data_IF_398364471109
#
_entry.id   IF_398364471109
#
_cell.length_a   1.000
_cell.length_b   1.000
_cell.length_c   1.000
_cell.angle_alpha   90.00
_cell.angle_beta   90.00
_cell.angle_gamma   90.00
#
_symmetry.space_group_name_H-M   'P 1'
#
loop_
_entity.id
_entity.type
_entity.pdbx_description
1 polymer ?
#
# COMPACT_ATOMS: atom_id res chain seq x y z
N UNK A 1 8.29 3.30 29.12
CA UNK A 1 7.33 4.27 29.12
C UNK A 1 7.93 5.32 30.33
N UNK A 2 8.17 4.98 31.21
CA UNK A 2 9.11 5.76 32.88
C UNK A 2 9.98 6.15 32.09
N UNK A 3 11.23 5.36 31.50
CA UNK A 3 12.40 6.01 30.87
C UNK A 3 12.19 7.03 29.54
N UNK A 4 11.43 6.93 28.82
CA UNK A 4 11.19 7.73 27.89
C UNK A 4 10.90 9.02 28.68
N UNK A 5 9.80 9.17 30.00
CA UNK A 5 9.59 10.14 30.49
C UNK A 5 10.44 10.69 31.49
N UNK A 6 11.56 9.51 31.84
CA UNK A 6 12.94 10.61 32.17
C UNK A 6 13.59 11.37 31.33
N UNK A 7 13.46 10.90 30.55
CA UNK A 7 14.54 11.65 29.22
C UNK A 7 13.83 13.43 28.92
N UNK A 8 12.54 13.28 28.49
CA UNK A 8 11.79 14.14 28.25
C UNK A 8 11.90 15.51 29.67
N UNK A 9 11.67 14.66 30.72
CA UNK A 9 11.77 15.69 31.98
C UNK A 9 13.29 16.19 32.06
N UNK A 10 14.41 15.14 31.52
CA UNK A 10 15.64 15.76 31.86
C UNK A 10 16.18 16.83 30.57
N UNK A 11 14.81 16.74 29.53
CA UNK A 11 15.72 18.04 28.01
C UNK A 11 14.40 19.51 28.38
N UNK A 12 13.63 19.06 29.18
CA UNK A 12 12.89 20.46 29.69
C UNK A 12 13.47 21.31 30.89
N UNK A 13 14.38 20.71 31.47
CA UNK A 13 15.23 21.30 32.15
C UNK A 13 16.18 21.78 31.93
N UNK A 14 16.63 21.47 31.03
CA UNK A 14 18.33 22.55 30.36
C UNK A 14 17.52 23.77 29.51
N UNK A 15 17.38 24.68 29.93
CA UNK A 15 16.88 25.75 29.65
C UNK A 15 17.07 26.13 28.21
N UNK A 16 16.33 25.80 27.66
CA UNK A 16 16.30 26.90 25.93
C UNK A 16 15.16 27.10 25.74
N UNK A 17 15.15 28.98 25.74
CA UNK A 17 13.77 29.49 25.64
C UNK A 17 13.57 29.32 24.35
N UNK A 18 12.50 28.45 23.81
CA UNK A 18 12.15 28.02 22.46
C UNK A 18 10.74 27.57 22.31
N UNK A 19 9.69 27.78 21.67
CA UNK A 19 8.75 27.13 21.21
C UNK A 19 9.09 25.82 21.07
N UNK A 20 7.69 25.50 22.09
CA UNK A 20 7.35 23.69 21.87
C UNK A 20 7.54 23.26 20.47
N UNK A 21 8.63 22.05 20.49
CA UNK A 21 8.48 21.33 19.08
C UNK A 21 7.10 20.69 19.06
N UNK A 22 6.88 21.40 17.50
CA UNK A 22 5.72 20.16 16.96
C UNK A 22 6.02 19.02 16.50
N UNK A 23 4.89 18.08 16.33
CA UNK A 23 4.77 16.82 16.76
C UNK A 23 5.82 16.05 15.33
N UNK A 24 5.42 16.92 14.18
CA UNK A 24 6.73 17.00 12.73
C UNK A 24 8.10 16.98 13.35
N UNK A 25 8.78 17.83 14.25
CA UNK A 25 9.50 17.94 14.74
C UNK A 25 10.79 16.90 15.42
N UNK A 26 9.46 16.47 16.63
CA UNK A 26 9.94 15.05 17.72
C UNK A 26 10.25 13.91 16.65
N UNK A 27 9.45 14.01 15.35
CA UNK A 27 10.10 12.63 14.57
C UNK A 27 11.18 12.68 14.20
N UNK A 28 11.27 13.85 13.29
CA UNK A 28 12.89 14.10 12.96
C UNK A 28 14.04 13.81 13.89
N UNK A 29 13.65 14.17 15.18
CA UNK A 29 14.41 13.82 16.01
C UNK A 29 14.75 12.19 16.17
N UNK A 30 13.59 11.72 16.41
CA UNK A 30 13.49 10.22 17.18
C UNK A 30 14.17 9.08 15.89
N UNK A 31 13.47 9.67 14.46
CA UNK A 31 14.17 8.88 12.96
C UNK A 31 15.93 9.18 12.91
N UNK A 32 16.66 9.99 13.96
CA UNK A 32 17.69 9.79 13.28
C UNK A 32 18.58 9.04 14.75
N UNK A 33 17.89 8.76 15.62
CA UNK A 33 18.60 7.56 16.98
C UNK A 33 18.55 6.72 16.61
N UNK A 34 17.48 5.65 15.69
CA UNK A 34 17.28 4.54 14.70
C UNK A 34 18.24 3.54 14.03
N UNK A 35 19.09 4.86 13.33
CA UNK A 35 19.99 4.59 12.22
C UNK A 35 21.48 4.56 12.64
N UNK A 36 21.81 4.71 14.04
CA UNK A 36 22.87 4.79 14.42
C UNK A 36 23.66 3.67 15.09
N UNK A 37 22.86 2.33 15.25
CA UNK A 37 23.12 1.62 15.71
C UNK A 37 24.04 -0.03 14.84
N UNK A 38 24.39 -0.13 14.14
CA UNK A 38 24.83 -0.84 13.11
C UNK A 38 25.86 -0.52 12.46
N UNK A 39 26.43 0.75 13.10
CA UNK A 39 28.15 0.45 11.91
C UNK A 39 29.29 0.64 13.07
N UNK A 40 29.41 -0.41 13.71
CA UNK A 40 30.89 -1.00 14.33
C UNK A 40 31.09 -2.90 14.16
N UNK A 41 31.42 -3.27 13.30
CA UNK A 41 32.28 -4.67 13.06
C UNK A 41 32.07 -5.04 11.83
N UNK A 42 33.73 -4.79 10.79
CA UNK A 42 34.41 -5.20 10.03
C UNK A 42 35.12 -4.37 9.83
N UNK A 43 36.09 -4.67 10.48
CA UNK A 43 37.67 -4.22 10.05
C UNK A 43 38.51 -5.33 10.60
N UNK A 44 39.07 -5.90 9.49
CA UNK A 44 40.15 -6.71 9.36
C UNK A 44 40.42 -7.73 8.29
N UNK A 45 41.56 -6.95 7.55
CA UNK A 45 42.50 -8.01 6.74
C UNK A 45 41.95 -9.03 5.59
N UNK A 46 42.76 -8.38 4.83
CA UNK A 46 43.49 -9.63 3.80
C UNK A 46 43.56 -9.39 2.13
N UNK A 47 44.72 -8.92 1.70
CA UNK A 47 45.64 -8.38 0.70
C UNK A 47 45.50 -9.48 -0.33
N UNK A 48 45.55 -9.61 -1.69
CA UNK A 48 46.26 -10.14 -2.56
C UNK A 48 45.29 -11.22 -3.76
N UNK A 49 45.74 -10.61 -5.10
CA UNK A 49 45.86 -11.94 -6.24
C UNK A 49 45.44 -11.22 -7.25
N UNK A 50 45.31 -10.62 -8.34
CA UNK A 50 44.73 -10.70 -9.60
C UNK A 50 45.23 -11.63 -10.52
N UNK A 51 44.52 -11.36 -11.49
CA UNK A 51 44.83 -11.51 -12.77
C UNK A 51 43.50 -11.54 -13.95
N UNK A 52 43.81 -10.87 -14.61
CA UNK A 52 43.25 -10.78 -16.24
C UNK A 52 43.05 -12.02 -16.68
N UNK A 53 41.86 -11.71 -17.77
CA UNK A 53 41.85 -12.20 -19.01
C UNK A 53 40.25 -12.38 -19.44
N UNK A 54 40.12 -11.59 -20.10
CA UNK A 54 39.57 -11.49 -21.81
C UNK A 54 38.43 -11.91 -22.66
N UNK A 55 37.96 -11.57 -22.84
CA UNK A 55 37.00 -12.02 -24.69
C UNK A 55 36.48 -13.35 -24.85
N UNK A 56 35.29 -12.71 -25.24
CA UNK A 56 34.43 -13.41 -26.24
C UNK A 56 33.32 -13.33 -26.38
N UNK A 57 33.11 -12.20 -27.61
CA UNK A 57 32.05 -12.24 -28.20
C UNK A 57 31.59 -13.22 -28.96
N UNK A 58 29.74 -13.27 -28.80
CA UNK A 58 29.21 -14.16 -30.10
C UNK A 58 27.79 -13.26 -30.38
N UNK A 59 27.90 -13.02 -31.83
CA UNK A 59 27.00 -12.57 -32.30
C UNK A 59 25.41 -13.34 -33.16
N UNK A 60 24.15 -12.73 -33.11
CA UNK A 60 23.11 -12.98 -33.94
C UNK A 60 22.72 -14.39 -34.13
N UNK A 61 21.40 -14.04 -33.62
CA UNK A 61 20.39 -14.43 -34.98
C UNK A 61 19.04 -13.88 -34.96
N UNK A 62 18.66 -13.00 -35.73
CA UNK A 62 17.24 -12.47 -35.62
C UNK A 62 16.39 -13.45 -36.33
N UNK A 63 15.12 -13.71 -35.95
CA UNK A 63 13.89 -14.02 -36.80
C UNK A 63 12.86 -13.79 -36.57
N UNK A 64 12.45 -12.51 -37.60
CA UNK A 64 10.88 -12.20 -37.89
C UNK A 64 10.08 -12.86 -38.60
N UNK A 65 8.47 -12.76 -39.07
CA UNK A 65 7.49 -13.89 -38.64
C UNK A 65 7.06 -13.79 -39.95
N UNK A 66 5.97 -14.74 -40.03
CA UNK A 66 4.64 -15.30 -40.73
C UNK A 66 3.86 -16.51 -40.19
N UNK A 67 2.99 -16.14 -40.32
CA UNK A 67 1.68 -15.93 -41.14
C UNK A 67 0.27 -15.79 -40.63
N UNK A 68 -0.67 -15.43 -41.18
CA UNK A 68 -1.93 -14.96 -40.93
C UNK A 68 -3.07 -16.43 -41.17
N UNK A 69 -3.64 -16.60 -40.26
CA UNK A 69 -4.75 -17.60 -40.76
C UNK A 69 -6.08 -17.02 -40.47
N UNK A 70 -7.03 -16.58 -41.04
CA UNK A 70 -8.70 -16.55 -41.25
C UNK A 70 -9.03 -17.33 -40.75
N UNK A 71 -10.50 -17.26 -40.02
CA UNK A 71 -11.67 -18.37 -40.73
C UNK A 71 -12.58 -18.05 -39.51
N UNK A 72 -13.72 -17.00 -40.04
CA UNK A 72 -15.00 -17.28 -40.44
C UNK A 72 -16.18 -17.45 -39.71
N UNK A 73 -17.23 -16.58 -39.81
CA UNK A 73 -18.21 -16.57 -39.11
C UNK A 73 -18.77 -17.02 -39.23
N UNK A 74 -19.95 -17.70 -38.43
CA UNK A 74 -21.89 -17.57 -38.87
C UNK A 74 -22.25 -18.10 -36.95
N UNK A 75 -23.06 -18.20 -37.03
CA UNK A 75 -24.53 -18.26 -37.29
C UNK A 75 -25.35 -17.30 -36.24
N UNK A 76 -26.41 -16.81 -36.38
CA UNK A 76 -27.63 -15.67 -36.11
C UNK A 76 -28.37 -16.76 -35.32
N UNK A 77 -29.09 -16.86 -33.98
CA UNK A 77 -30.19 -17.36 -33.77
C UNK A 77 -30.97 -16.42 -32.87
N UNK A 78 -32.19 -15.43 -33.03
CA UNK A 78 -33.14 -14.64 -32.29
C UNK A 78 -33.96 -15.30 -32.08
N UNK A 79 -33.90 -15.23 -30.50
CA UNK A 79 -35.46 -15.34 -30.24
C UNK A 79 -35.88 -14.60 -29.08
N UNK A 80 -37.04 -14.01 -28.94
CA UNK A 80 -37.13 -13.29 -28.26
C UNK A 80 -37.75 -12.90 -26.62
N UNK A 81 -37.73 -11.86 -25.99
CA UNK A 81 -39.29 -11.69 -24.75
C UNK A 81 -40.52 -11.93 -24.97
N UNK A 82 -41.15 -12.16 -23.93
CA UNK A 82 -41.82 -10.95 -23.27
C UNK A 82 -41.72 -10.97 -21.60
N UNK A 83 -41.44 -9.59 -21.22
CA UNK A 83 -42.91 -8.34 -20.36
C UNK A 83 -43.04 -9.26 -18.96
N UNK A 84 -42.60 -8.23 -18.28
CA UNK A 84 -43.27 -7.27 -16.76
C UNK A 84 -43.55 -8.53 -15.83
N UNK A 85 -43.45 -8.21 -14.49
CA UNK A 85 -44.46 -7.86 -13.45
C UNK A 85 -43.58 -6.84 -12.40
N UNK A 86 -43.85 -5.59 -12.16
CA UNK A 86 -43.49 -4.72 -11.22
C UNK A 86 -43.62 -5.69 -9.51
N UNK A 87 -42.42 -6.00 -8.34
CA UNK A 87 -43.36 -6.26 -7.10
C UNK A 87 -42.05 -5.14 -6.82
N UNK A 88 -42.26 -4.14 -6.28
CA UNK A 88 -41.46 -3.44 -4.97
C UNK A 88 -41.39 -3.86 -3.90
N UNK A 89 -40.79 -4.64 -3.33
CA UNK A 89 -40.60 -4.83 -2.28
C UNK A 89 -38.57 -4.76 -2.03
N UNK A 90 -38.42 -3.84 -0.95
CA UNK A 90 -37.44 -3.49 -0.61
C UNK A 90 -37.02 -4.10 0.56
N UNK A 91 -36.89 -5.03 0.48
CA UNK A 91 -36.49 -5.96 1.55
C UNK A 91 -34.99 -6.14 1.57
N UNK A 92 -34.17 -5.10 3.03
CA UNK A 92 -32.84 -5.09 3.23
C UNK A 92 -32.71 -6.80 3.72
N UNK A 93 -32.11 -7.26 2.81
CA UNK A 93 -31.60 -8.96 3.38
C UNK A 93 -30.14 -8.63 4.17
N UNK A 94 -30.14 -9.00 5.51
CA UNK A 94 -28.64 -8.47 5.76
C UNK A 94 -28.11 -9.92 5.31
N UNK A 95 -27.16 -9.78 4.75
CA UNK A 95 -25.80 -10.82 4.46
C UNK A 95 -25.47 -11.67 5.34
N UNK A 96 -25.73 -13.29 5.61
CA UNK A 96 -24.56 -13.88 6.58
C UNK A 96 -23.57 -13.57 6.26
N UNK A 97 -22.84 -13.61 7.50
CA UNK A 97 -21.53 -13.60 7.65
C UNK A 97 -20.95 -14.51 6.05
N UNK A 98 -20.14 -13.65 5.21
CA UNK A 98 -19.54 -13.83 4.35
C UNK A 98 -19.30 -13.07 3.35
N UNK A 99 -18.47 -12.43 2.42
CA UNK A 99 -18.06 -11.75 1.23
C UNK A 99 -18.70 -10.47 1.25
N UNK A 100 -18.45 -9.21 1.49
CA UNK A 100 -19.16 -8.08 1.11
C UNK A 100 -18.76 -8.06 -0.65
N UNK A 101 -19.86 -8.18 -1.06
CA UNK A 101 -20.38 -7.42 -2.65
C UNK A 101 -19.86 -6.95 -3.27
N UNK A 102 -18.76 -7.03 -4.17
CA UNK A 102 -18.11 -5.75 -4.61
C UNK A 102 -19.85 -4.51 -5.57
N UNK A 103 -19.54 -3.91 -5.29
CA UNK A 103 -20.55 -3.07 -6.52
C UNK A 103 -20.18 -3.26 -7.76
N UNK A 104 -21.42 -3.51 -8.88
CA UNK A 104 -21.06 -3.57 -10.26
C UNK A 104 -20.79 -1.78 -10.59
N UNK A 105 -20.86 -0.77 -10.22
CA UNK A 105 -20.43 0.69 -10.34
C UNK A 105 -20.84 1.36 -8.97
N UNK A 106 -20.05 2.33 -9.01
CA UNK A 106 -20.08 3.37 -7.73
C UNK A 106 -19.28 2.51 -7.09
N UNK A 107 -20.20 3.01 -5.33
CA UNK A 107 -19.68 2.73 -4.33
C UNK A 107 -20.83 2.07 -3.44
N UNK A 108 -20.65 1.33 -2.47
CA UNK A 108 -21.57 1.07 -1.47
C UNK A 108 -21.17 1.00 -0.24
N UNK A 109 -21.82 1.22 1.36
CA UNK A 109 -21.49 1.46 2.35
C UNK A 109 -21.90 0.04 3.24
N UNK A 110 -21.44 -0.35 3.72
CA UNK A 110 -21.67 -1.70 4.70
C UNK A 110 -21.08 -1.98 5.71
N UNK A 111 -22.14 -1.85 6.85
CA UNK A 111 -22.00 -2.45 8.23
C UNK A 111 -22.08 -3.85 8.54
N UNK A 112 -21.01 -4.09 8.62
CA UNK A 112 -20.50 -6.15 9.02
C UNK A 112 -21.21 -6.18 10.55
N UNK A 113 -21.29 -7.22 10.45
CA UNK A 113 -21.37 -7.79 12.29
C UNK A 113 -20.72 -7.66 12.91
N UNK A 114 -19.45 -7.39 12.83
CA UNK A 114 -18.59 -6.84 13.85
C UNK A 114 -18.34 -5.16 14.22
N UNK A 115 -19.39 -4.51 13.88
CA UNK A 115 -19.83 -3.38 13.64
C UNK A 115 -18.77 -2.34 12.48
N UNK A 116 -18.35 -2.94 11.82
CA UNK A 116 -17.11 -1.78 11.01
C UNK A 116 -17.87 -1.51 9.72
N UNK A 117 -18.07 -0.03 9.57
CA UNK A 117 -18.50 0.85 8.63
C UNK A 117 -17.44 0.55 7.32
N UNK A 118 -17.75 -0.23 6.06
CA UNK A 118 -16.43 -0.04 5.07
C UNK A 118 -17.31 0.45 3.79
N UNK A 119 -16.51 1.14 2.87
CA UNK A 119 -17.25 1.85 1.85
C UNK A 119 -16.29 0.98 0.90
N UNK A 120 -17.07 -0.03 0.25
CA UNK A 120 -16.56 -0.96 -1.03
C UNK A 120 -17.04 -0.23 -2.59
N UNK A 121 -16.11 -0.17 -3.05
CA UNK A 121 -15.65 0.18 -4.58
C UNK A 121 -15.71 -0.46 -5.65
N UNK A 122 -16.26 -0.15 -6.53
CA UNK A 122 -16.29 -1.30 -7.24
C UNK A 122 -14.98 -1.13 -8.57
N UNK A 123 -14.97 -1.76 -9.29
CA UNK A 123 -13.84 -2.10 -10.00
C UNK A 123 -13.46 -0.99 -11.15
N UNK A 124 -14.56 0.08 -11.57
CA UNK A 124 -14.01 0.99 -12.27
C UNK A 124 -13.42 2.64 -11.21
N UNK A 125 -14.53 2.72 -10.26
CA UNK A 125 -14.04 3.78 -9.39
C UNK A 125 -12.27 3.46 -8.78
N UNK A 126 -11.96 1.93 -8.36
CA UNK A 126 -10.74 1.55 -8.35
C UNK A 126 -9.68 1.84 -8.84
N UNK A 127 -10.02 2.06 -10.69
CA UNK A 127 -9.40 1.95 -11.69
C UNK A 127 -9.11 3.68 -12.12
N UNK A 128 -10.29 4.39 -11.66
CA UNK A 128 -9.99 5.71 -12.42
C UNK A 128 -9.10 6.88 -11.80
N UNK A 129 -8.65 7.69 -12.57
CA UNK A 129 -7.72 8.58 -11.78
C UNK A 129 -8.44 9.95 -12.21
N UNK A 130 -7.62 10.73 -11.43
CA UNK A 130 -8.67 12.08 -10.48
C UNK A 130 -7.26 12.83 -10.92
N UNK A 131 -7.22 14.11 -11.34
CA UNK A 131 -6.02 15.22 -11.45
C UNK A 131 -6.59 16.08 -10.39
N UNK A 132 -7.75 15.90 -9.75
CA UNK A 132 -7.67 16.84 -8.30
C UNK A 132 -7.99 15.67 -7.48
N UNK A 133 -7.08 16.07 -6.20
CA UNK A 133 -7.80 15.31 -4.77
C UNK A 133 -8.87 15.87 -3.90
N UNK A 134 -9.40 15.36 -3.23
CA UNK A 134 -10.34 15.17 -2.40
C UNK A 134 -9.70 16.55 -1.13
N UNK A 135 -11.04 16.97 -0.46
CA UNK A 135 -10.40 17.99 0.93
C UNK A 135 -10.49 17.02 1.84
N UNK A 136 -9.51 17.09 3.02
CA UNK A 136 -9.30 16.25 3.95
C UNK A 136 -11.05 15.94 4.90
N UNK A 137 -11.35 14.75 4.93
CA UNK A 137 -12.77 14.35 5.50
C UNK A 137 -13.26 15.19 5.91
N UNK A 138 -13.93 16.30 6.23
CA UNK A 138 -14.28 17.25 7.76
C UNK A 138 -15.86 16.26 8.02
N UNK A 139 -15.46 16.15 9.32
CA UNK A 139 -17.00 15.98 10.11
C UNK A 139 -16.65 14.09 9.96
N UNK A 140 -15.92 13.29 9.61
CA UNK A 140 -15.61 11.96 8.61
C UNK A 140 -13.97 11.27 9.79
N UNK A 141 -14.69 10.70 10.37
CA UNK A 141 -13.48 9.43 10.85
C UNK A 141 -13.07 8.26 9.61
N UNK A 142 -11.81 8.26 8.87
CA UNK A 142 -11.57 7.54 7.98
C UNK A 142 -10.30 6.76 8.28
N UNK A 143 -10.53 5.06 8.18
CA UNK A 143 -9.04 4.08 8.33
C UNK A 143 -9.02 3.91 6.92
N UNK A 144 -7.50 4.14 6.29
CA UNK A 144 -7.18 3.75 5.64
C UNK A 144 -6.18 2.45 5.65
N UNK A 145 -6.37 1.30 5.65
CA UNK A 145 -5.27 0.12 6.23
C UNK A 145 -4.87 -0.29 4.92
N UNK A 146 -3.60 0.03 4.99
CA UNK A 146 -2.48 -0.05 4.20
C UNK A 146 -1.23 -1.34 4.28
N UNK A 147 -1.02 -2.24 2.97
CA UNK A 147 -0.37 -3.06 3.48
C UNK A 147 1.07 -3.31 2.19
N UNK A 148 2.48 -3.00 2.56
CA UNK A 148 3.41 -2.78 1.68
C UNK A 148 4.15 -4.02 1.33
N UNK A 149 4.84 -4.30 -0.07
CA UNK A 149 5.86 -5.28 -0.15
C UNK A 149 5.13 -6.77 -0.89
N UNK A 150 3.71 -7.01 -0.36
CA UNK A 150 2.99 -7.84 -0.78
C UNK A 150 2.78 -8.04 -2.29
N UNK A 151 2.12 -9.50 -2.69
CA UNK A 151 1.41 -10.57 -1.99
C UNK A 151 2.58 -11.75 -1.16
N UNK A 152 2.63 -12.03 -0.46
CA UNK A 152 2.98 -13.35 0.01
C UNK A 152 2.27 -14.33 0.64
N UNK A 153 3.14 -15.40 1.57
CA UNK A 153 2.21 -16.90 2.58
C UNK A 153 1.43 -15.59 3.48
N UNK A 154 1.70 -14.81 4.12
CA UNK A 154 0.47 -14.00 4.96
C UNK A 154 -0.88 -13.14 4.00
N UNK A 155 -0.67 -13.01 3.04
CA UNK A 155 -1.75 -12.57 1.90
C UNK A 155 -3.46 -13.12 2.28
N UNK A 156 -3.46 -14.28 2.31
CA UNK A 156 -4.62 -15.22 2.62
C UNK A 156 -4.88 -15.15 3.84
N UNK A 157 -3.95 -15.44 5.22
CA UNK A 157 -4.36 -14.81 6.26
C UNK A 157 -4.72 -13.37 6.53
N UNK A 158 -4.04 -12.66 5.83
CA UNK A 158 -4.88 -10.98 5.67
C UNK A 158 -6.49 -10.95 5.52
N UNK A 159 -6.68 -11.60 4.40
CA UNK A 159 -7.59 -11.38 3.52
C UNK A 159 -8.67 -11.81 4.51
N UNK A 160 -8.88 -13.11 4.78
CA UNK A 160 -9.17 -13.72 5.84
C UNK A 160 -10.25 -12.90 7.07
N UNK A 161 -8.92 -12.09 7.64
CA UNK A 161 -9.47 -11.41 8.62
C UNK A 161 -9.93 -9.92 8.37
N UNK A 162 -9.80 -9.17 7.23
CA UNK A 162 -10.03 -8.57 6.86
C UNK A 162 -11.84 -8.79 6.27
N UNK A 163 -12.10 -10.29 6.26
CA UNK A 163 -12.90 -10.57 4.92
C UNK A 163 -13.81 -10.61 6.37
N UNK A 164 -13.82 -11.25 7.42
CA UNK A 164 -14.39 -11.82 8.99
C UNK A 164 -14.56 -9.97 9.82
N UNK A 165 -13.99 -9.43 9.45
CA UNK A 165 -14.60 -7.62 9.72
C UNK A 165 -15.10 -7.31 8.91
N UNK A 166 -15.47 -7.46 7.75
CA UNK A 166 -16.11 -6.90 6.64
C UNK A 166 -15.40 -5.71 6.25
N UNK A 167 -14.13 -5.54 6.12
CA UNK A 167 -13.40 -4.65 6.07
C UNK A 167 -12.48 -4.36 4.48
N UNK A 168 -12.13 -3.62 4.46
CA UNK A 168 -11.07 -3.89 2.76
C UNK A 168 -9.62 -2.72 2.84
N UNK A 169 -8.86 -3.01 2.38
CA UNK A 169 -7.62 -2.19 2.48
C UNK A 169 -6.62 -1.93 0.62
N UNK A 170 -5.73 -1.14 0.80
CA UNK A 170 -4.91 -1.34 -0.36
C UNK A 170 -3.30 -1.83 0.01
N UNK A 171 -3.24 -2.60 -1.23
CA UNK A 171 -1.89 -3.54 -1.30
C UNK A 171 -1.30 -2.54 -2.03
N UNK A 172 0.25 -2.27 -1.67
CA UNK A 172 1.05 -1.62 -2.48
C UNK A 172 2.47 -2.84 -2.79
N UNK A 173 1.93 -3.52 -3.97
CA UNK A 173 2.79 -4.34 -4.50
C UNK A 173 4.04 -4.29 -4.53
N UNK A 174 4.88 -5.27 -4.39
CA UNK A 174 6.60 -5.51 -5.18
C UNK A 174 6.26 -6.34 -6.10
N UNK A 175 6.69 -6.28 -6.98
CA UNK A 175 6.86 -6.24 -8.02
C UNK A 175 7.51 -7.86 -8.39
N UNK A 176 8.76 -7.84 -7.74
CA UNK A 176 9.09 -9.29 -7.31
C UNK A 176 9.46 -10.04 -6.22
N UNK A 177 8.08 -9.49 -5.82
CA UNK A 177 7.40 -10.42 -4.26
C UNK A 177 7.19 -12.12 -4.28
N UNK A 178 7.23 -12.53 -5.66
CA UNK A 178 7.03 -14.33 -5.70
C UNK A 178 5.42 -14.95 -5.71
N UNK A 179 4.94 -14.05 -4.95
CA UNK A 179 3.15 -14.46 -5.30
C UNK A 179 2.30 -13.39 -5.98
N UNK A 180 2.34 -13.27 -6.94
CA UNK A 180 1.49 -12.05 -8.02
C UNK A 180 0.79 -12.72 -8.29
N UNK A 181 0.19 -14.24 -8.43
CA UNK A 181 -0.52 -14.59 -8.36
C UNK A 181 -1.51 -14.78 -7.37
N UNK A 182 -1.54 -13.90 -6.28
CA UNK A 182 -2.50 -13.53 -5.50
C UNK A 182 -3.24 -12.66 -5.50
N UNK A 183 -2.94 -11.81 -6.47
CA UNK A 183 -3.27 -10.59 -6.45
C UNK A 183 -4.62 -10.21 -7.23
N UNK A 184 -5.55 -11.86 -8.17
CA UNK A 184 -6.83 -11.45 -8.03
C UNK A 184 -7.60 -11.70 -7.43
N UNK A 185 -7.15 -12.54 -6.38
CA UNK A 185 -7.87 -12.55 -5.18
C UNK A 185 -8.14 -11.26 -4.34
N UNK A 186 -6.94 -10.17 -4.13
CA UNK A 186 -7.02 -9.44 -3.42
C UNK A 186 -8.45 -7.84 -4.49
N UNK A 187 -7.42 -8.13 -5.62
CA UNK A 187 -8.51 -7.38 -6.22
C UNK A 187 -10.28 -7.54 -6.34
N UNK A 188 -10.53 -9.12 -6.51
CA UNK A 188 -11.45 -9.45 -6.94
C UNK A 188 -12.43 -9.04 -5.59
N UNK A 189 -12.45 -9.03 -4.48
CA UNK A 189 -12.51 -9.05 -3.13
C UNK A 189 -12.98 -7.44 -3.07
N UNK A 190 -12.24 -6.85 -3.50
CA UNK A 190 -13.01 -4.94 -3.64
C UNK A 190 -11.94 -4.78 -3.02
N UNK A 191 -10.69 -4.62 -2.44
CA UNK A 191 -9.02 -4.51 -2.27
C UNK A 191 -8.70 -3.31 -3.13
N UNK A 192 -8.08 -2.46 -3.33
CA UNK A 192 -7.04 -2.01 -4.04
C UNK A 192 -5.91 -2.20 -4.23
N UNK A 193 -4.82 -1.89 -5.39
CA UNK A 193 -3.61 -2.70 -5.96
C UNK A 193 -3.31 -1.29 -6.08
N UNK A 194 -1.89 -1.10 -5.56
CA UNK A 194 -1.01 0.18 -5.69
C UNK A 194 0.57 -0.50 -6.70
N UNK A 195 1.27 0.33 -6.64
CA UNK A 195 2.67 0.26 -7.10
C UNK A 195 3.18 0.30 -5.74
N UNK A 196 4.33 -0.46 -5.50
CA UNK A 196 5.38 -0.31 -4.26
C UNK A 196 6.65 -0.75 -5.08
N UNK A 197 6.99 -0.44 -6.13
CA UNK A 197 8.39 -0.60 -7.06
C UNK A 197 8.23 -2.20 -7.51
N UNK A 198 9.23 -2.52 -8.22
CA UNK A 198 9.56 -3.89 -8.96
C UNK A 198 10.25 -5.17 -7.63
N UNK A 199 11.60 -4.38 -7.85
CA UNK A 199 12.92 -4.35 -7.00
C UNK A 199 13.03 -4.37 -5.81
N UNK A 200 12.59 -3.14 -4.98
CA UNK A 200 12.35 -2.28 -3.50
C UNK A 200 14.04 -2.42 -3.33
N UNK A 201 14.90 -2.15 -4.20
CA UNK A 201 16.55 -2.28 -4.09
C UNK A 201 16.57 -0.44 -3.86
N UNK A 202 17.15 0.43 -2.90
CA UNK A 202 16.72 1.62 -2.54
C UNK A 202 18.00 1.91 -3.87
N UNK A 203 19.12 1.04 -3.62
CA UNK A 203 20.50 1.93 -4.48
C UNK A 203 19.71 2.07 -5.80
N UNK A 204 19.33 0.95 -6.60
CA UNK A 204 18.97 1.07 -7.91
C UNK A 204 18.19 1.74 -8.68
N UNK A 205 16.65 2.09 -7.79
CA UNK A 205 15.46 2.41 -7.82
C UNK A 205 15.50 3.69 -7.91
N UNK A 206 16.44 4.27 -6.86
CA UNK A 206 16.50 5.76 -6.75
C UNK A 206 17.67 6.13 -7.36
N UNK A 207 18.45 5.24 -8.34
CA UNK A 207 19.71 5.79 -8.95
C UNK A 207 19.91 6.93 -9.85
N UNK A 208 18.55 7.17 -10.37
CA UNK A 208 17.89 8.57 -11.23
C UNK A 208 17.06 8.53 -11.15
N UNK A 209 16.28 9.45 -11.97
CA UNK A 209 15.01 9.65 -11.79
C UNK A 209 14.45 8.43 -13.24
N UNK A 210 15.18 8.27 -13.84
CA UNK A 210 14.77 7.09 -15.36
C UNK A 210 14.70 5.56 -14.35
N UNK A 211 16.15 5.36 -13.32
CA UNK A 211 15.70 4.49 -13.47
C UNK A 211 14.79 3.96 -12.21
N UNK A 212 13.79 5.09 -11.36
CA UNK A 212 12.63 4.95 -11.13
C UNK A 212 11.38 4.34 -11.52
N UNK A 213 11.41 5.41 -12.57
CA UNK A 213 10.58 5.49 -13.52
C UNK A 213 10.75 3.97 -14.47
N UNK A 214 11.64 3.09 -15.11
CA UNK A 214 11.55 2.00 -15.59
C UNK A 214 11.23 1.15 -14.30
N UNK A 215 12.15 0.71 -13.33
CA UNK A 215 11.19 0.08 -12.06
C UNK A 215 9.76 -0.05 -11.97
N UNK A 216 9.44 1.25 -11.83
CA UNK A 216 7.58 1.56 -11.15
C UNK A 216 7.02 0.98 -12.74
N UNK A 217 7.26 0.92 -14.06
CA UNK A 217 6.56 0.67 -14.78
C UNK A 217 7.09 -0.77 -15.20
N UNK A 218 8.02 -1.58 -14.69
CA UNK A 218 7.58 -3.00 -14.59
C UNK A 218 7.35 -3.86 -13.23
N UNK A 219 6.97 -2.39 -12.59
CA UNK A 219 6.17 -3.52 -11.53
C UNK A 219 4.15 -3.24 -12.10
N UNK A 220 4.08 -2.02 -12.73
CA UNK A 220 3.02 -2.12 -13.15
C UNK A 220 2.27 -3.31 -14.30
N UNK A 221 3.68 -2.83 -15.11
CA UNK A 221 2.98 -4.45 -16.06
C UNK A 221 2.89 -5.32 -15.04
N UNK A 222 3.87 -6.23 -14.58
CA UNK A 222 3.33 -7.37 -13.57
C UNK A 222 2.26 -7.28 -13.26
N UNK A 223 1.89 -6.31 -12.70
CA UNK A 223 0.59 -6.43 -11.78
C UNK A 223 -0.75 -6.35 -13.15
N UNK A 224 -0.68 -5.86 -13.73
CA UNK A 224 -1.40 -5.71 -14.76
C UNK A 224 -1.69 -6.61 -15.79
N UNK A 225 -0.57 -8.16 -15.77
CA UNK A 225 -0.47 -9.19 -16.51
C UNK A 225 -1.68 -10.23 -15.24
N UNK A 226 -1.84 -9.93 -14.19
CA UNK A 226 -2.71 -10.33 -13.18
C UNK A 226 -4.08 -9.94 -13.19
N UNK A 227 -4.03 -8.38 -12.93
CA UNK A 227 -5.32 -8.08 -12.91
C UNK A 227 -6.14 -7.15 -14.07
N UNK A 228 -5.20 -7.61 -15.19
CA UNK A 228 -5.93 -6.72 -16.33
C UNK A 228 -5.80 -5.15 -16.53
N UNK A 229 -5.09 -4.21 -15.50
CA UNK A 229 -4.64 -3.00 -15.74
C UNK A 229 -3.57 -2.52 -14.96
N UNK A 230 -3.01 -1.82 -15.08
CA UNK A 230 -1.49 -1.01 -14.06
C UNK A 230 -2.01 -0.35 -13.52
N UNK A 231 -1.60 -0.23 -12.07
CA UNK A 231 -2.13 0.66 -10.89
C UNK A 231 -1.69 2.29 -11.66
N UNK A 232 -2.37 3.23 -10.80
CA UNK A 232 -1.56 4.62 -10.91
C UNK A 232 -1.04 5.23 -9.38
N UNK A 233 -1.98 4.71 -8.32
CA UNK A 233 -1.17 4.59 -7.21
C UNK A 233 0.12 4.10 -7.19
N UNK A 234 0.60 4.99 -5.97
CA UNK A 234 2.10 4.46 -5.83
C UNK A 234 2.47 4.78 -4.29
N UNK A 235 3.57 3.99 -3.65
CA UNK A 235 4.25 4.30 -2.67
C UNK A 235 5.52 4.61 -2.65
N UNK A 236 6.13 5.35 -2.02
CA UNK A 236 8.30 5.70 -2.80
C UNK A 236 8.66 4.08 -1.45
N UNK A 237 9.52 3.31 -1.21
CA UNK A 237 10.18 2.57 -0.94
C UNK A 237 10.93 3.79 0.54
N UNK A 238 10.31 3.24 1.68
CA UNK A 238 10.88 4.17 2.59
C UNK A 238 10.19 5.90 2.98
N UNK A 239 9.21 5.65 1.80
CA UNK A 239 8.73 6.64 2.01
C UNK A 239 9.16 8.15 1.00
N UNK A 240 8.10 9.03 0.51
CA UNK A 240 8.45 10.34 0.11
C UNK A 240 9.61 11.14 0.03
N UNK A 241 10.12 10.63 1.51
CA UNK A 241 10.95 11.78 2.24
C UNK A 241 12.19 10.76 2.71
N UNK A 242 13.48 10.51 1.85
CA UNK A 242 14.50 9.61 2.64
C UNK A 242 16.08 10.10 2.35
N UNK A 243 17.02 9.46 3.09
CA UNK A 243 18.52 9.79 2.33
C UNK A 243 18.41 9.54 0.90
N UNK A 244 17.91 8.32 0.19
CA UNK A 244 18.23 7.63 -0.96
C UNK A 244 17.85 8.57 -2.19
N UNK A 245 16.85 9.02 -1.83
CA UNK A 245 15.71 9.36 -2.69
C UNK A 245 15.83 10.68 -2.96
N UNK A 246 16.54 11.72 -1.85
CA UNK A 246 16.74 13.16 -1.55
C UNK A 246 17.04 13.85 -2.81
N UNK A 247 17.98 13.10 -3.61
CA UNK A 247 18.86 14.02 -4.93
C UNK A 247 17.44 13.63 -6.34
N UNK A 248 16.88 12.73 -6.35
CA UNK A 248 15.93 12.72 -7.71
C UNK A 248 14.01 12.47 -7.19
N UNK A 249 14.05 12.45 -6.00
CA UNK A 249 12.17 12.53 -5.52
C UNK A 249 11.47 13.55 -6.01
N UNK A 250 12.23 15.29 -6.13
CA UNK A 250 11.34 16.33 -6.48
C UNK A 250 10.88 15.99 -7.88
N UNK A 251 11.92 15.77 -8.81
CA UNK A 251 11.71 15.50 -10.57
C UNK A 251 10.86 14.08 -10.19
N UNK A 252 10.88 12.99 -9.55
CA UNK A 252 9.84 12.07 -9.84
C UNK A 252 8.45 12.18 -9.88
N UNK A 253 8.20 13.13 -8.44
CA UNK A 253 7.54 13.94 -7.75
C UNK A 253 6.42 14.88 -8.89
N UNK A 254 7.37 15.43 -9.95
CA UNK A 254 6.98 16.71 -10.60
C UNK A 254 6.33 15.58 -11.64
N UNK A 255 7.14 14.46 -12.44
CA UNK A 255 6.82 13.96 -13.70
C UNK A 255 5.11 12.76 -13.11
N UNK A 256 4.68 12.37 -11.49
CA UNK A 256 3.96 12.09 -11.40
C UNK A 256 3.08 12.22 -11.70
N UNK A 257 2.69 14.05 -11.08
CA UNK A 257 1.71 15.07 -11.12
C UNK A 257 1.29 15.44 -12.91
N UNK A 258 2.53 15.02 -13.74
CA UNK A 258 2.45 15.41 -15.16
C UNK A 258 1.41 13.95 -15.75
N UNK A 259 1.74 13.24 -15.81
CA UNK A 259 1.47 11.45 -15.81
C UNK A 259 0.16 11.07 -15.43
N UNK A 260 -0.44 11.52 -13.88
CA UNK A 260 -1.54 11.06 -13.47
C UNK A 260 -1.45 10.08 -12.07
N UNK A 261 0.27 9.71 -11.76
CA UNK A 261 -0.08 8.79 -10.72
C UNK A 261 0.34 9.70 -9.60
N UNK A 262 -0.57 8.93 -8.48
CA UNK A 262 -0.35 9.24 -7.40
C UNK A 262 0.34 9.23 -6.66
N UNK A 263 1.04 9.22 -5.27
CA UNK A 263 1.81 8.96 -4.44
C UNK A 263 1.08 8.68 -2.95
N UNK A 264 1.09 8.10 -1.90
CA UNK A 264 0.65 8.21 -0.69
C UNK A 264 1.98 7.51 0.21
N UNK A 265 2.44 8.38 1.14
CA UNK A 265 3.01 8.18 2.78
C UNK A 265 1.74 7.59 3.64
N UNK A 266 2.07 7.77 4.75
CA UNK A 266 1.23 7.51 5.66
C UNK A 266 1.19 8.34 6.72
N UNK A 267 0.25 8.15 7.87
CA UNK A 267 0.32 9.04 9.16
C UNK A 267 0.14 8.26 10.20
N UNK A 268 -0.05 6.90 10.47
CA UNK A 268 0.00 6.26 10.97
C UNK A 268 0.96 5.49 11.11
N UNK A 269 2.04 4.50 11.66
CA UNK A 269 2.22 3.11 11.32
C UNK A 269 2.52 2.73 12.74
N UNK A 270 2.21 0.96 11.81
CA UNK A 270 2.46 0.18 13.34
C UNK A 270 3.68 -0.15 14.00
N UNK A 271 4.72 0.15 13.33
CA UNK A 271 6.23 -0.07 13.99
C UNK A 271 6.55 -1.98 13.46
N UNK A 272 5.60 -2.49 12.49
CA UNK A 272 6.18 -3.52 12.40
C UNK A 272 7.57 -3.77 11.15
N UNK A 273 8.20 -2.23 10.61
CA UNK A 273 9.28 -2.15 10.10
C UNK A 273 10.32 -2.85 11.21
N UNK A 274 10.30 -2.85 11.86
CA UNK A 274 11.32 -3.55 13.00
C UNK A 274 10.54 -5.05 13.60
N UNK A 275 11.25 -5.82 14.56
CA UNK A 275 11.36 -6.66 15.25
C UNK A 275 10.17 -6.29 16.92
N UNK A 276 8.93 -6.60 16.60
CA UNK A 276 7.90 -6.41 18.07
C UNK A 276 7.16 -7.29 17.86
N UNK A 277 6.77 -7.41 19.31
CA UNK A 277 5.31 -8.05 19.01
C UNK A 277 4.31 -7.45 18.87
N UNK A 278 3.02 -8.48 18.81
CA UNK A 278 1.73 -8.26 18.18
C UNK A 278 1.28 -6.64 19.04
N UNK A 279 1.65 -7.17 20.47
CA UNK A 279 0.71 -6.18 21.60
C UNK A 279 1.33 -4.77 21.24
N UNK A 280 2.59 -4.83 20.55
CA UNK A 280 3.31 -3.55 20.94
C UNK A 280 3.34 -3.05 19.09
N UNK A 281 2.81 -3.81 18.33
CA UNK A 281 2.11 -3.01 16.97
C UNK A 281 1.08 -2.10 17.37
N UNK A 282 -0.10 -3.05 18.07
CA UNK A 282 -1.13 -2.50 18.48
C UNK A 282 -0.98 -1.48 19.63
N UNK A 283 -0.13 -1.08 19.98
CA UNK A 283 0.21 -0.34 21.36
C UNK A 283 1.03 1.12 19.95
N UNK A 284 1.56 1.00 19.42
CA UNK A 284 2.16 1.69 18.12
C UNK A 284 0.87 2.49 17.43
N UNK A 285 0.40 1.63 17.23
CA UNK A 285 -0.89 2.33 16.15
C UNK A 285 -1.87 2.88 16.56
N UNK A 286 -2.46 2.46 17.82
CA UNK A 286 -3.22 3.36 18.95
C UNK A 286 -2.21 4.64 19.32
N UNK A 287 -1.39 4.63 19.77
CA UNK A 287 -0.41 6.05 19.89
C UNK A 287 -0.25 6.74 18.85
N UNK A 288 -0.15 6.47 17.77
CA UNK A 288 -0.16 7.45 16.63
C UNK A 288 -1.24 7.52 15.94
N UNK A 289 -2.35 6.93 16.22
CA UNK A 289 -3.62 7.51 15.50
C UNK A 289 -4.92 8.36 16.71
N UNK A 290 -4.00 8.46 17.64
CA UNK A 290 -4.89 9.05 18.46
C UNK A 290 -4.69 10.43 18.27
N UNK A 291 -6.60 11.12 18.15
CA UNK A 291 -6.48 12.66 17.73
C UNK A 291 -6.49 12.65 16.24
N UNK A 292 -6.33 11.58 15.53
CA UNK A 292 -6.55 11.55 14.05
C UNK A 292 -7.77 11.62 13.82
N UNK A 293 -8.54 12.32 12.56
CA UNK A 293 -9.62 12.37 11.99
C UNK A 293 -9.50 11.15 10.63
N UNK A 294 -8.71 11.23 9.99
CA UNK A 294 -7.88 10.39 9.01
C UNK A 294 -6.63 9.58 9.43
N UNK A 295 -6.59 8.18 8.87
CA UNK A 295 -5.73 7.66 9.40
C UNK A 295 -5.05 6.57 7.82
N UNK A 296 -4.17 6.72 7.22
CA UNK A 296 -3.25 5.96 6.33
C UNK A 296 -2.51 5.36 7.26
N UNK A 297 -2.76 3.58 7.35
CA UNK A 297 -2.30 3.01 8.38
C UNK A 297 -0.84 2.10 7.31
N UNK A 298 0.51 2.48 7.63
CA UNK A 298 1.59 1.71 7.72
C UNK A 298 1.42 0.14 8.16
N UNK A 299 1.24 -0.81 7.37
CA UNK A 299 1.69 -1.97 7.55
C UNK A 299 2.42 -3.12 6.36
N UNK A 300 3.18 -4.07 6.88
CA UNK A 300 4.27 -5.16 5.46
C UNK A 300 3.27 -6.60 5.51
N UNK A 301 3.01 -6.23 4.01
CA UNK A 301 2.61 -7.96 4.06
C UNK A 301 3.61 -8.71 3.14
N UNK A 302 4.09 -9.30 4.11
CA UNK A 302 5.76 -10.29 4.00
C UNK A 302 5.83 -11.30 5.07
N UNK A 303 6.22 -12.65 4.29
CA UNK A 303 6.49 -13.61 5.03
C UNK A 303 6.77 -14.21 6.02
N UNK A 304 8.17 -12.77 6.69
CA UNK A 304 8.71 -12.35 7.67
C UNK A 304 8.15 -11.62 8.73
N UNK A 305 6.14 -11.14 8.39
CA UNK A 305 5.42 -10.06 9.33
C UNK A 305 4.39 -10.82 9.99
N UNK A 306 4.39 -12.23 9.81
CA UNK A 306 3.56 -13.20 11.22
C UNK A 306 2.85 -12.24 12.27
N UNK A 307 3.45 -11.10 13.32
CA UNK A 307 2.99 -10.63 13.99
C UNK A 307 2.03 -9.11 13.52
N UNK A 308 2.01 -8.55 12.46
CA UNK A 308 1.36 -7.98 11.76
C UNK A 308 0.01 -8.55 11.47
N UNK A 309 -0.08 -9.86 10.92
CA UNK A 309 -1.16 -10.47 11.10
C UNK A 309 -2.04 -10.76 12.52
N UNK A 310 -1.11 -11.46 13.14
CA UNK A 310 -1.65 -11.55 14.72
C UNK A 310 -2.05 -9.91 15.19
N UNK A 311 -1.59 -8.78 15.01
CA UNK A 311 -2.18 -7.52 15.46
C UNK A 311 -3.62 -7.15 15.05
N UNK A 312 -3.45 -7.63 13.58
CA UNK A 312 -4.41 -6.99 12.80
C UNK A 312 -5.62 -6.52 13.43
N UNK A 313 -6.12 -7.71 13.95
CA UNK A 313 -7.97 -8.23 14.48
C UNK A 313 -7.84 -6.84 15.29
N UNK A 314 -7.31 -6.71 16.49
CA UNK A 314 -6.99 -5.44 17.20
C UNK A 314 -6.68 -4.07 17.14
N UNK A 315 -5.77 -3.88 16.13
CA UNK A 315 -5.71 -3.12 15.49
C UNK A 315 -7.05 -2.51 14.56
N UNK A 316 -7.51 -3.62 13.64
CA UNK A 316 -9.29 -3.09 13.11
C UNK A 316 -10.36 -3.07 14.13
N UNK A 317 -10.17 -3.59 15.68
CA UNK A 317 -11.24 -3.25 16.35
C UNK A 317 -11.16 -2.00 16.82
N UNK A 318 -9.96 -1.29 17.22
CA UNK A 318 -9.71 0.02 17.81
C UNK A 318 -10.30 1.23 17.19
N UNK A 319 -10.19 0.99 15.33
CA UNK A 319 -10.65 1.92 14.73
C UNK A 319 -12.28 2.03 14.69
N UNK A 320 -12.76 0.25 14.61
CA UNK A 320 -14.23 -0.10 14.56
C UNK A 320 -14.81 1.15 16.63
N UNK A 321 -14.17 0.69 17.00
CA UNK A 321 -14.64 1.50 18.53
C UNK A 321 -14.83 2.70 18.61
N UNK A 322 -13.67 3.45 17.55
CA UNK A 322 -13.84 5.10 18.00
C UNK A 322 -14.49 5.26 16.50
N UNK A 323 -15.17 4.41 15.84
CA UNK A 323 -16.23 5.35 15.42
C UNK A 323 -15.20 5.65 13.39
N UNK A 324 -14.57 4.61 13.37
CA UNK A 324 -13.66 4.76 12.00
C UNK A 324 -14.52 4.42 10.80
N UNK A 325 -14.77 5.10 9.73
CA UNK A 325 -15.12 4.16 8.38
C UNK A 325 -14.12 3.90 7.55
N UNK A 326 -14.22 1.92 7.29
CA UNK A 326 -12.71 2.12 6.23
C UNK A 326 -13.46 1.89 4.57
N UNK A 327 -12.25 2.87 4.36
CA UNK A 327 -11.89 2.34 2.54
C UNK A 327 -11.02 2.24 2.38
N UNK A 328 -10.69 2.33 0.65
CA UNK A 328 -9.20 2.11 -0.04
C UNK A 328 -9.02 3.27 -0.71
N UNK A 329 -7.86 3.65 -1.03
CA UNK A 329 -7.14 4.71 -1.40
C UNK A 329 -7.54 4.52 -2.92
N UNK A 330 -7.83 5.55 -3.46
CA UNK A 330 -8.15 6.07 -5.08
C UNK A 330 -7.20 7.73 -5.50
N UNK A 331 -7.28 7.60 -6.63
CA UNK A 331 -6.58 8.84 -7.30
C UNK A 331 -7.01 10.30 -6.65
N UNK A 332 -8.23 10.31 -5.88
CA UNK A 332 -8.78 11.19 -5.53
C UNK A 332 -9.14 11.19 -4.33
N UNK A 333 -8.29 10.72 -3.26
CA UNK A 333 -8.26 10.71 -2.07
C UNK A 333 -6.89 11.23 -1.16
N UNK A 334 -7.49 12.15 -0.14
CA UNK A 334 -6.68 13.25 0.13
C UNK A 334 -5.09 12.44 0.55
N UNK A 335 -3.81 13.39 0.34
CA UNK A 335 -2.59 12.60 0.12
C UNK A 335 -2.10 12.95 1.56
N UNK A 336 -1.61 11.68 1.75
CA UNK A 336 -1.19 11.42 2.75
C UNK A 336 0.92 12.20 2.38
N UNK A 337 1.23 12.79 2.41
CA UNK A 337 2.74 13.38 1.96
C UNK A 337 3.57 13.63 3.21
N UNK A 338 4.63 13.17 3.52
CA UNK A 338 5.74 14.13 3.90
C UNK A 338 6.35 15.07 3.81
#
# INVERSE_FOLDING_TARGET
MEEIRKQIDVFSKEGHSGTPLTRRQACEVLGVFALGGVAAMLAGCGEQGGQQASAGAHLVASAQPSDLATVSEAGLATASAPSTSTDDSTAQSTPAAGSLQVPAQGNASYTSASGATCIVRSADERRATSNSTNEEFPGRHVCFLTFDDGPSTNTQRILGILNEYGVRATWFVKGNCGSLEELPSIWEQGNQVAIHTYTHEYEQVYASVDAYWADLHQCGNAIAEQIGHSPTLVRFPGGSVNDFNAAVRGDIIAQMNETGYHYFDWNVSCGDGADHTADELVGYTIGEADGCHSCCVLMHDSAAKDTTVDALPQIIQYFIDNGFEFDVLLSDTFGYHF
#
